data_IF_941910472948
#
_entry.id   IF_941910472948
#
_cell.length_a   1.000
_cell.length_b   1.000
_cell.length_c   1.000
_cell.angle_alpha   90.00
_cell.angle_beta   90.00
_cell.angle_gamma   90.00
#
_symmetry.space_group_name_H-M   'P 1'
#
loop_
_entity.id
_entity.type
_entity.pdbx_description
1 polymer ?
#
# COMPACT_ATOMS: atom_id res chain seq x y z
N UNK A 1 -5.54 14.55 -8.74
CA UNK A 1 -5.01 15.34 -7.07
C UNK A 1 -5.17 16.40 -7.14
N UNK A 2 -5.30 17.00 -5.57
CA UNK A 2 -5.67 18.24 -5.79
C UNK A 2 -4.51 18.89 -4.93
N UNK A 3 -3.76 19.99 -5.22
CA UNK A 3 -2.90 20.57 -3.97
C UNK A 3 -3.59 21.85 -3.03
N UNK A 4 -3.12 21.08 -1.74
CA UNK A 4 -3.42 22.05 -0.66
C UNK A 4 -2.87 23.52 -0.69
N UNK A 5 -1.71 22.89 -0.99
CA UNK A 5 -0.54 24.52 -0.70
C UNK A 5 0.71 24.34 -1.96
N UNK A 6 0.94 25.49 -2.43
CA UNK A 6 2.07 25.41 -2.94
C UNK A 6 1.89 24.99 -4.45
N UNK A 7 3.11 24.48 -5.13
CA UNK A 7 2.69 23.89 -6.72
C UNK A 7 2.77 22.80 -6.97
N UNK A 8 2.64 21.56 -8.19
CA UNK A 8 3.80 20.67 -8.41
C UNK A 8 4.73 20.94 -8.71
N UNK A 9 5.59 19.75 -8.40
CA UNK A 9 7.22 19.52 -8.51
C UNK A 9 6.74 20.32 -10.49
N UNK A 10 7.97 20.52 -10.71
CA UNK A 10 7.97 21.14 -12.34
C UNK A 10 9.23 20.70 -13.23
N UNK A 11 10.17 21.94 -13.41
CA UNK A 11 11.98 21.36 -14.35
C UNK A 11 12.85 21.18 -13.45
N UNK A 12 12.47 21.91 -12.11
CA UNK A 12 14.09 21.48 -11.28
C UNK A 12 13.87 20.23 -10.80
N UNK A 13 14.56 18.99 -10.74
CA UNK A 13 14.78 18.05 -10.45
C UNK A 13 14.96 17.40 -9.40
N UNK A 14 15.31 18.59 -8.43
CA UNK A 14 15.58 18.48 -6.66
C UNK A 14 13.96 18.94 -6.45
N UNK A 15 12.73 19.15 -6.84
CA UNK A 15 11.50 19.78 -6.41
C UNK A 15 10.52 18.25 -5.65
N UNK A 16 10.13 18.42 -4.98
CA UNK A 16 9.09 17.19 -3.94
C UNK A 16 7.89 18.11 -3.72
N UNK A 17 6.74 17.23 -4.39
CA UNK A 17 5.45 17.13 -3.80
C UNK A 17 5.35 16.55 -2.66
N UNK A 18 4.48 17.05 -1.53
CA UNK A 18 4.42 16.08 -0.19
C UNK A 18 3.03 15.24 -0.24
N UNK A 19 3.02 14.27 -0.04
CA UNK A 19 1.37 13.66 0.79
C UNK A 19 0.76 14.68 2.25
N UNK A 20 -0.25 14.49 1.90
CA UNK A 20 -0.38 15.69 3.09
C UNK A 20 -0.62 14.97 4.78
N UNK A 21 -0.54 13.41 5.21
CA UNK A 21 0.16 13.02 6.19
C UNK A 21 1.52 13.16 6.25
N UNK A 22 2.78 13.43 5.28
CA UNK A 22 3.74 13.21 5.36
C UNK A 22 4.18 14.40 5.72
N UNK A 23 3.55 15.73 5.05
CA UNK A 23 3.91 16.85 5.71
C UNK A 23 3.32 17.27 7.14
N UNK A 24 2.21 17.06 7.49
CA UNK A 24 1.53 17.00 8.80
C UNK A 24 2.48 16.15 10.26
N UNK A 25 2.81 15.11 10.04
CA UNK A 25 3.42 14.23 10.59
C UNK A 25 4.91 14.80 11.15
N UNK A 26 5.28 14.98 10.00
CA UNK A 26 6.81 15.67 10.19
C UNK A 26 6.99 16.88 10.08
N UNK A 27 6.14 17.89 9.86
CA UNK A 27 6.01 19.07 10.23
C UNK A 27 6.81 19.97 9.22
N UNK A 28 6.34 19.44 8.04
CA UNK A 28 7.40 20.36 6.65
C UNK A 28 6.52 21.28 6.32
N UNK A 29 7.00 22.09 5.68
CA UNK A 29 6.17 23.79 5.37
C UNK A 29 6.80 23.86 3.87
N UNK A 30 6.14 24.87 3.20
CA UNK A 30 6.58 24.77 1.69
C UNK A 30 8.58 25.69 1.97
N UNK A 31 8.92 24.96 0.80
CA UNK A 31 10.81 25.90 0.92
C UNK A 31 11.82 24.98 1.65
N UNK A 32 10.92 24.33 2.72
CA UNK A 32 11.65 23.51 3.27
C UNK A 32 12.49 22.52 2.47
N UNK A 33 13.92 22.06 2.93
CA UNK A 33 14.38 21.24 2.58
C UNK A 33 14.30 19.69 3.34
N UNK A 34 14.72 18.50 2.16
CA UNK A 34 14.60 16.97 2.59
C UNK A 34 15.66 16.04 2.11
N UNK A 35 16.25 15.15 2.10
CA UNK A 35 16.83 14.51 2.26
C UNK A 35 16.57 13.33 2.14
N UNK A 36 16.20 12.51 0.87
CA UNK A 36 16.01 11.31 0.44
C UNK A 36 17.10 10.20 1.00
N UNK A 37 16.63 9.07 1.28
CA UNK A 37 17.55 7.66 1.53
C UNK A 37 17.15 6.75 1.12
N UNK A 38 17.62 6.06 1.40
CA UNK A 38 17.50 4.50 0.84
C UNK A 38 17.27 3.64 2.09
N UNK A 39 16.13 2.65 2.37
CA UNK A 39 15.82 2.31 3.93
C UNK A 39 14.86 1.72 4.32
N UNK A 40 14.41 1.06 4.96
CA UNK A 40 13.11 1.13 5.68
C UNK A 40 12.57 1.70 6.87
N UNK A 41 11.52 2.63 7.06
CA UNK A 41 11.57 2.91 8.49
C UNK A 41 12.77 3.49 9.12
N UNK A 42 13.09 3.25 10.25
CA UNK A 42 14.10 3.13 11.16
C UNK A 42 15.54 3.22 10.82
N UNK A 43 16.16 2.70 9.90
CA UNK A 43 16.80 2.00 8.89
C UNK A 43 17.42 2.73 7.74
N UNK A 44 17.61 3.91 8.10
CA UNK A 44 19.10 4.79 6.84
C UNK A 44 19.80 3.84 6.27
N UNK A 45 19.83 3.53 5.46
CA UNK A 45 21.43 2.91 4.91
C UNK A 45 22.22 3.57 4.20
N UNK A 46 21.64 4.74 3.08
CA UNK A 46 22.25 5.48 2.56
C UNK A 46 21.57 6.65 2.12
N UNK A 47 21.82 7.80 2.65
CA UNK A 47 21.44 9.01 2.24
C UNK A 47 21.74 10.28 0.97
N UNK A 48 21.04 10.45 0.44
CA UNK A 48 21.14 11.39 -0.38
C UNK A 48 20.98 13.11 -0.29
N UNK A 49 22.18 13.24 0.57
CA UNK A 49 22.19 14.57 1.53
C UNK A 49 23.49 15.50 0.55
N UNK A 50 23.83 15.22 -0.54
CA UNK A 50 24.63 16.04 -1.67
C UNK A 50 23.09 16.62 -2.24
N UNK A 51 22.12 16.15 -2.83
CA UNK A 51 20.87 16.10 -3.54
C UNK A 51 19.94 16.52 -2.75
N UNK A 52 19.84 17.24 -1.49
CA UNK A 52 18.32 17.60 -1.53
C UNK A 52 17.03 18.19 -2.17
N UNK A 53 16.26 17.71 -1.47
CA UNK A 53 14.93 18.16 -2.30
C UNK A 53 13.82 18.96 -1.52
N UNK A 54 13.57 20.33 -2.17
CA UNK A 54 12.65 21.54 -1.74
C UNK A 54 11.19 21.36 -2.28
N UNK A 55 10.76 21.28 -1.38
CA UNK A 55 9.44 20.91 -0.64
C UNK A 55 8.40 22.18 -1.60
N UNK A 56 8.21 21.83 -2.77
CA UNK A 56 7.54 23.03 -3.36
C UNK A 56 5.80 22.95 -3.63
N UNK A 57 5.38 21.81 -2.84
CA UNK A 57 4.00 21.81 -2.19
C UNK A 57 3.63 20.31 -1.25
N UNK A 58 2.12 20.64 -1.22
CA UNK A 58 1.76 19.64 -0.28
C UNK A 58 0.60 19.42 -0.81
N UNK A 59 -0.38 18.28 -1.07
CA UNK A 59 -1.10 17.57 -1.76
C UNK A 59 -2.53 17.67 -0.80
N UNK A 60 -3.54 17.94 -1.19
CA UNK A 60 -4.98 18.19 -0.47
C UNK A 60 -5.02 16.75 0.01
N UNK A 61 -5.28 16.50 1.59
CA UNK A 61 -5.98 15.35 2.05
C UNK A 61 -6.70 14.13 1.24
N UNK A 62 -6.32 13.06 0.92
CA UNK A 62 -7.19 11.86 0.16
C UNK A 62 -8.04 10.75 1.07
N UNK A 63 -7.30 10.70 2.12
CA UNK A 63 -7.57 9.63 3.22
C UNK A 63 -7.20 8.35 2.31
N UNK A 64 -5.86 8.30 1.05
CA UNK A 64 -5.25 7.24 1.02
C UNK A 64 -4.03 6.95 0.85
N UNK A 65 -3.40 5.54 0.65
CA UNK A 65 -1.90 5.51 0.92
C UNK A 65 -1.22 6.63 0.09
N UNK A 66 -1.59 7.58 -1.02
CA UNK A 66 -1.14 8.73 -1.50
C UNK A 66 -0.48 10.01 -1.01
N UNK A 67 -1.11 10.10 0.27
CA UNK A 67 -1.32 10.96 1.70
C UNK A 67 -0.14 10.67 2.29
N UNK A 68 0.94 9.61 2.16
CA UNK A 68 2.32 9.02 2.73
C UNK A 68 3.06 8.88 2.12
N UNK A 69 3.02 9.17 0.78
CA UNK A 69 4.27 9.46 -0.24
C UNK A 69 4.62 11.13 -0.64
N UNK A 70 6.22 10.81 -0.98
CA UNK A 70 6.57 12.00 -1.76
C UNK A 70 6.37 11.74 -3.42
N UNK A 71 6.15 12.91 -3.65
CA UNK A 71 6.42 12.79 -5.41
C UNK A 71 7.55 13.94 -5.74
N UNK A 72 8.32 13.11 -6.77
CA UNK A 72 9.54 13.68 -7.36
C UNK A 72 9.09 13.28 -8.57
N UNK A 73 10.20 14.10 -9.65
CA UNK A 73 10.20 13.73 -11.49
C UNK A 73 10.68 12.45 -11.62
N UNK A 74 10.19 12.03 -12.84
CA UNK A 74 11.64 11.31 -12.77
C UNK A 74 12.94 11.52 -13.23
N UNK A 75 13.08 12.74 -13.64
CA UNK A 75 14.32 13.47 -13.72
C UNK A 75 15.13 13.41 -12.54
N UNK A 76 14.26 13.96 -11.60
CA UNK A 76 14.72 13.86 -10.08
C UNK A 76 14.80 12.19 -9.77
N UNK A 77 14.28 11.61 -10.19
CA UNK A 77 15.13 10.02 -9.55
C UNK A 77 16.37 9.50 -10.47
N UNK A 78 15.97 10.35 -11.73
CA UNK A 78 17.77 9.91 -12.51
C UNK A 78 18.66 10.46 -11.64
N UNK A 79 18.64 11.96 -11.27
CA UNK A 79 19.17 12.73 -10.86
C UNK A 79 20.03 12.64 -9.61
N UNK A 80 19.60 11.93 -8.81
CA UNK A 80 19.91 11.08 -7.40
C UNK A 80 20.81 9.99 -7.44
N UNK A 81 20.53 9.47 -9.05
CA UNK A 81 21.76 8.15 -9.48
C UNK A 81 22.41 8.61 -10.21
N UNK A 82 22.26 9.43 -10.99
CA UNK A 82 23.99 9.94 -12.08
C UNK A 82 24.95 9.32 -11.42
N UNK A 83 25.49 9.91 -10.34
CA UNK A 83 27.05 9.16 -9.97
C UNK A 83 26.91 7.75 -9.04
N UNK A 84 25.61 6.96 -9.25
CA UNK A 84 25.62 5.61 -8.89
C UNK A 84 25.43 4.55 -9.64
N UNK A 85 26.55 3.96 -9.36
CA UNK A 85 26.94 2.26 -9.79
C UNK A 85 26.87 1.07 -8.84
N UNK A 86 26.44 0.06 -9.00
CA UNK A 86 25.70 -0.97 -8.54
C UNK A 86 25.46 -0.88 -7.06
N UNK A 87 24.17 0.29 -7.17
CA UNK A 87 24.21 0.35 -5.83
C UNK A 87 24.86 1.33 -5.16
N UNK A 88 25.82 2.08 -4.95
CA UNK A 88 26.52 2.53 -4.35
C UNK A 88 27.01 3.67 -5.27
N UNK A 89 27.17 4.66 -4.10
CA UNK A 89 27.61 6.41 -4.69
C UNK A 89 28.80 6.86 -5.11
N UNK A 90 29.57 7.05 -5.84
CA UNK A 90 30.68 7.38 -6.36
C UNK A 90 31.45 8.11 -5.36
N UNK A 91 32.92 7.92 -5.23
CA UNK A 91 33.58 8.75 -4.40
C UNK A 91 35.07 9.68 -4.85
N UNK A 92 35.17 10.54 -4.30
CA UNK A 92 36.14 11.24 -4.56
C UNK A 92 35.87 12.21 -6.13
N UNK A 93 36.88 12.46 -7.31
CA UNK A 93 36.17 12.89 -8.30
C UNK A 93 34.95 12.77 -9.35
N UNK A 94 34.54 11.54 -9.04
CA UNK A 94 33.49 10.59 -9.47
C UNK A 94 32.42 11.03 -8.86
N UNK A 95 32.14 12.17 -7.99
CA UNK A 95 30.70 12.79 -7.25
C UNK A 95 29.91 14.09 -8.07
N UNK A 96 29.31 13.81 -8.27
CA UNK A 96 28.29 14.88 -9.29
C UNK A 96 27.52 15.60 -7.92
N UNK A 97 27.57 17.09 -7.91
CA UNK A 97 26.52 17.92 -7.29
C UNK A 97 25.37 17.86 -7.86
N UNK A 98 24.02 18.50 -7.31
CA UNK A 98 23.11 18.55 -7.43
C UNK A 98 23.26 19.67 -8.65
N UNK A 99 24.19 20.98 -8.70
CA UNK A 99 24.29 21.81 -9.81
C UNK A 99 24.86 20.93 -10.68
N UNK A 100 25.62 20.25 -10.93
CA UNK A 100 26.23 19.64 -12.22
C UNK A 100 25.13 18.86 -12.68
N UNK A 101 23.97 17.77 -11.95
CA UNK A 101 22.93 17.05 -12.45
C UNK A 101 22.18 17.62 -13.29
N UNK A 102 21.74 19.23 -12.63
CA UNK A 102 20.82 20.09 -13.09
C UNK A 102 20.92 20.30 -14.76
N UNK A 103 22.54 20.26 -15.21
CA UNK A 103 23.28 20.48 -16.29
C UNK A 103 23.00 19.17 -17.21
N UNK A 104 22.65 17.96 -16.54
CA UNK A 104 22.73 16.93 -17.19
C UNK A 104 21.79 16.04 -18.35
N UNK A 105 21.47 15.18 -19.62
CA UNK A 105 20.58 14.47 -19.72
C UNK A 105 19.83 13.76 -18.37
N UNK A 106 18.79 13.95 -17.66
CA UNK A 106 18.08 13.13 -16.84
C UNK A 106 16.65 12.42 -17.53
N UNK A 107 17.16 12.23 -18.66
CA UNK A 107 15.45 11.44 -19.24
C UNK A 107 15.74 9.53 -19.35
N UNK A 108 14.60 9.19 -18.12
CA UNK A 108 15.23 8.03 -17.81
C UNK A 108 14.95 6.89 -19.05
N UNK A 109 15.51 5.98 -18.94
CA UNK A 109 16.08 4.92 -20.02
C UNK A 109 15.09 3.85 -19.32
N UNK A 110 14.54 3.67 -18.65
CA UNK A 110 13.35 2.46 -18.39
C UNK A 110 12.59 2.90 -16.60
N UNK A 111 11.75 2.66 -16.62
CA UNK A 111 10.75 3.08 -15.79
C UNK A 111 9.77 1.17 -14.93
N UNK A 112 9.75 1.85 -13.82
CA UNK A 112 9.39 0.26 -13.21
C UNK A 112 8.18 0.04 -13.26
N UNK A 113 7.27 0.99 -13.39
CA UNK A 113 5.89 0.86 -13.93
C UNK A 113 5.23 2.24 -14.34
N UNK A 114 4.03 2.51 -15.10
CA UNK A 114 2.81 3.56 -15.48
C UNK A 114 1.79 2.66 -15.11
N UNK A 115 0.79 3.86 -14.70
CA UNK A 115 -0.60 3.62 -14.42
C UNK A 115 -1.03 4.33 -16.08
N UNK A 116 -1.55 3.41 -16.33
CA UNK A 116 -2.10 4.10 -18.11
C UNK A 116 -4.26 4.10 -17.61
N UNK A 117 -4.61 5.29 -17.65
CA UNK A 117 -5.98 5.30 -18.22
C UNK A 117 -6.68 5.27 -19.48
N UNK A 118 -7.76 4.41 -19.49
CA UNK A 118 -7.95 4.14 -21.22
C UNK A 118 -9.24 5.04 -21.56
N UNK A 119 -9.44 6.04 -22.24
CA UNK A 119 -10.89 6.87 -22.42
C UNK A 119 -11.93 5.70 -22.84
N UNK A 120 -11.82 4.12 -23.29
CA UNK A 120 -12.12 3.41 -24.01
C UNK A 120 -12.43 1.92 -22.96
N UNK A 121 -13.84 1.65 -22.42
CA UNK A 121 -13.77 0.55 -21.03
C UNK A 121 -13.32 -0.73 -21.78
N UNK A 122 -13.52 -0.91 -23.08
CA UNK A 122 -13.85 -2.03 -24.63
C UNK A 122 -12.81 -2.38 -24.67
N UNK A 123 -11.73 -1.54 -24.94
CA UNK A 123 -10.68 -1.96 -25.29
C UNK A 123 -9.64 -2.45 -23.77
N UNK A 124 -9.80 -2.47 -22.79
CA UNK A 124 -9.06 -2.88 -21.44
C UNK A 124 -8.63 -4.11 -21.55
N UNK A 125 -9.40 -5.04 -21.91
CA UNK A 125 -8.56 -6.60 -22.16
C UNK A 125 -7.89 -6.81 -23.79
N UNK A 126 -8.28 -6.16 -24.57
CA UNK A 126 -7.64 -6.02 -25.41
C UNK A 126 -5.90 -5.15 -25.51
N UNK A 127 -5.86 -4.14 -24.83
CA UNK A 127 -4.48 -3.95 -25.04
C UNK A 127 -4.04 -4.70 -23.58
N UNK A 128 -4.46 -5.10 -22.92
CA UNK A 128 -3.88 -5.56 -21.58
C UNK A 128 -3.00 -6.91 -22.56
N UNK A 129 -3.61 -7.73 -23.07
CA UNK A 129 -3.26 -8.98 -23.86
C UNK A 129 -2.67 -8.32 -24.56
N UNK A 130 -2.23 -7.34 -25.74
CA UNK A 130 -1.19 -6.86 -26.12
C UNK A 130 0.05 -6.62 -25.45
N UNK A 131 0.32 -5.67 -24.66
CA UNK A 131 1.11 -5.53 -23.42
C UNK A 131 1.61 -7.13 -23.36
N UNK A 132 1.06 -8.01 -22.85
CA UNK A 132 1.49 -9.15 -22.10
C UNK A 132 1.76 -10.18 -23.05
N UNK A 133 1.73 -10.02 -24.37
CA UNK A 133 2.14 -10.60 -25.78
C UNK A 133 3.14 -9.69 -26.31
N UNK A 134 3.64 -8.56 -26.17
CA UNK A 134 4.51 -7.58 -26.74
C UNK A 134 5.76 -8.68 -26.88
N UNK A 135 6.84 -8.89 -27.83
CA UNK A 135 7.99 -9.64 -27.72
C UNK A 135 9.15 -8.76 -27.66
N UNK A 136 9.03 -7.49 -28.24
CA UNK A 136 9.90 -6.75 -28.08
C UNK A 136 10.65 -6.37 -26.56
N UNK A 137 9.69 -6.48 -25.34
CA UNK A 137 10.13 -6.61 -24.20
C UNK A 137 9.60 -6.89 -22.58
N UNK A 138 9.68 -7.54 -22.04
CA UNK A 138 9.09 -8.25 -20.75
C UNK A 138 8.26 -7.63 -20.42
N UNK A 139 7.46 -7.00 -20.84
CA UNK A 139 6.03 -6.39 -20.04
C UNK A 139 4.83 -6.91 -19.12
N UNK A 140 4.40 -6.53 -18.40
CA UNK A 140 3.40 -6.64 -17.83
C UNK A 140 1.90 -5.70 -17.78
N UNK A 141 1.26 -6.11 -18.00
CA UNK A 141 0.16 -5.08 -17.58
C UNK A 141 -0.85 -5.73 -17.10
N UNK A 142 -0.88 -5.33 -15.98
CA UNK A 142 -2.11 -6.11 -14.48
C UNK A 142 -3.73 -5.17 -14.92
N UNK A 143 -4.88 -5.29 -14.46
CA UNK A 143 -6.23 -4.41 -14.09
C UNK A 143 -5.55 -4.85 -13.05
N UNK A 144 -5.78 -3.42 -11.80
CA UNK A 144 -5.88 -3.23 -10.39
C UNK A 144 -7.55 -3.93 -10.14
N UNK A 145 -8.20 -3.27 -11.08
CA UNK A 145 -9.65 -3.79 -10.08
C UNK A 145 -9.71 -5.74 -10.16
N UNK A 146 -9.34 -5.86 -11.21
CA UNK A 146 -9.31 -7.38 -11.59
C UNK A 146 -8.56 -8.14 -10.48
N UNK A 147 -7.34 -7.58 -9.98
CA UNK A 147 -7.00 -8.83 -9.33
C UNK A 147 -6.87 -8.59 -8.07
N UNK A 148 -7.74 -7.32 -7.34
CA UNK A 148 -8.45 -6.88 -6.76
C UNK A 148 -9.70 -8.16 -5.89
N UNK A 149 -10.49 -7.90 -6.81
CA UNK A 149 -11.93 -8.79 -6.90
C UNK A 149 -11.17 -10.28 -7.07
N UNK A 150 -9.80 -10.60 -7.31
CA UNK A 150 -9.53 -12.13 -7.26
C UNK A 150 -8.93 -12.50 -5.53
N UNK A 151 -8.55 -11.35 -5.49
CA UNK A 151 -8.32 -11.38 -3.80
C UNK A 151 -9.16 -11.44 -2.53
N UNK A 152 -10.40 -10.81 -2.90
CA UNK A 152 -11.53 -10.28 -2.18
C UNK A 152 -12.38 -12.02 -2.29
N UNK A 153 -12.42 -12.56 -3.36
CA UNK A 153 -13.05 -13.82 -3.56
C UNK A 153 -12.35 -15.04 -3.19
N UNK A 154 -10.61 -15.02 -2.61
CA UNK A 154 -10.25 -15.76 -2.15
C UNK A 154 -10.76 -15.81 -0.36
N UNK A 155 -10.86 -14.70 -0.28
CA UNK A 155 -10.80 -14.19 1.02
C UNK A 155 -12.53 -14.36 1.77
N UNK A 156 -13.26 -14.17 0.40
CA UNK A 156 -14.55 -14.54 0.94
C UNK A 156 -14.57 -16.04 0.90
N UNK A 157 -13.93 -16.87 0.38
CA UNK A 157 -14.31 -18.34 -0.02
C UNK A 157 -13.62 -18.84 1.95
N UNK A 158 -12.33 -18.58 2.57
CA UNK A 158 -11.94 -18.83 3.45
C UNK A 158 -12.86 -18.49 4.53
N UNK A 159 -13.37 -16.86 4.72
CA UNK A 159 -15.03 -16.64 5.67
C UNK A 159 -15.63 -17.68 5.62
N UNK A 160 -16.41 -17.83 4.41
CA UNK A 160 -17.54 -19.28 4.38
C UNK A 160 -17.28 -20.54 5.23
N UNK A 161 -15.64 -20.51 4.97
CA UNK A 161 -15.46 -22.03 5.43
C UNK A 161 -14.92 -22.19 6.72
N UNK A 162 -14.60 -21.15 7.40
CA UNK A 162 -14.58 -21.07 8.91
C UNK A 162 -16.26 -20.05 9.49
N UNK A 163 -17.17 -20.03 8.63
CA UNK A 163 -18.36 -19.90 9.10
C UNK A 163 -18.78 -21.14 9.58
N UNK A 164 -19.09 -22.30 8.27
CA UNK A 164 -19.62 -23.50 8.61
C UNK A 164 -18.83 -23.74 9.74
N UNK A 165 -17.67 -24.12 9.56
CA UNK A 165 -17.02 -24.22 11.48
C UNK A 165 -17.90 -23.96 12.56
N UNK A 166 -17.25 -22.83 12.26
CA UNK A 166 -18.53 -21.51 13.47
C UNK A 166 -19.72 -22.62 13.96
N UNK A 167 -20.67 -22.44 12.51
CA UNK A 167 -21.78 -22.85 12.97
C UNK A 167 -21.87 -24.34 13.28
N UNK A 168 -20.80 -25.25 13.21
CA UNK A 168 -20.73 -26.47 13.82
C UNK A 168 -20.58 -26.44 15.31
N UNK A 169 -19.58 -26.05 15.80
CA UNK A 169 -19.13 -25.59 17.03
C UNK A 169 -20.37 -24.96 17.83
N UNK A 170 -21.19 -24.29 17.29
CA UNK A 170 -22.26 -23.48 18.11
C UNK A 170 -22.84 -25.36 18.08
N UNK A 171 -23.71 -25.74 17.00
CA UNK A 171 -24.76 -27.02 17.03
C UNK A 171 -23.92 -27.79 18.17
N UNK A 172 -23.07 -28.32 17.95
CA UNK A 172 -22.64 -29.34 19.34
C UNK A 172 -22.55 -28.90 20.52
N UNK A 173 -22.27 -27.36 20.58
CA UNK A 173 -22.52 -26.92 22.22
C UNK A 173 -23.26 -26.86 22.75
N UNK A 174 -24.58 -26.94 21.69
CA UNK A 174 -26.44 -26.55 21.99
C UNK A 174 -26.84 -27.92 22.38
N UNK A 175 -26.39 -28.81 21.76
CA UNK A 175 -26.61 -30.20 22.12
C UNK A 175 -26.10 -30.51 23.02
N UNK A 176 -24.98 -30.78 23.33
CA UNK A 176 -24.21 -30.70 24.58
C UNK A 176 -24.74 -30.30 25.87
N UNK A 177 -25.05 -28.75 25.76
CA UNK A 177 -25.86 -28.02 26.89
C UNK A 177 -27.53 -28.47 27.06
N UNK A 178 -28.24 -29.35 26.03
CA UNK A 178 -29.49 -29.80 26.06
C UNK A 178 -29.41 -31.26 26.68
N UNK A 179 -28.34 -32.06 26.56
CA UNK A 179 -28.33 -33.62 26.76
C UNK A 179 -27.89 -33.38 28.11
N UNK A 180 -26.49 -32.27 28.76
CA UNK A 180 -26.73 -31.78 30.29
C UNK A 180 -27.86 -31.39 30.90
N UNK A 181 -29.03 -30.62 30.35
CA UNK A 181 -29.33 -30.43 31.11
C UNK A 181 -31.08 -31.55 31.20
N UNK A 182 -31.15 -32.37 30.21
CA UNK A 182 -32.06 -33.38 30.68
C UNK A 182 -31.67 -34.28 30.93
N UNK A 183 -30.19 -34.41 31.60
CA UNK A 183 -29.66 -35.57 32.20
C UNK A 183 -29.61 -35.06 34.00
N UNK A 184 -29.30 -33.61 33.71
CA UNK A 184 -29.72 -33.45 35.63
C UNK A 184 -31.19 -33.55 36.00
N UNK A 185 -32.15 -32.85 34.61
CA UNK A 185 -34.22 -33.18 34.87
C UNK A 185 -34.47 -34.75 35.27
N UNK A 186 -33.46 -35.58 34.41
CA UNK A 186 -33.79 -37.15 34.63
C UNK A 186 -32.85 -37.94 36.36
N UNK A 187 -32.04 -36.87 36.74
CA UNK A 187 -31.48 -37.52 37.84
C UNK A 187 -32.54 -36.94 38.87
N UNK A 188 -32.84 -35.66 38.61
CA UNK A 188 -34.05 -35.14 39.86
C UNK A 188 -35.30 -35.42 39.75
N UNK A 189 -35.74 -36.75 39.00
CA UNK A 189 -36.97 -36.35 38.73
C UNK A 189 -37.32 -37.41 40.12
N UNK A 190 -36.47 -37.95 40.91
CA UNK A 190 -36.85 -38.41 42.14
C UNK A 190 -37.29 -37.92 42.95
N UNK A 191 -36.70 -36.37 42.94
CA UNK A 191 -36.56 -35.78 43.96
C UNK A 191 -38.33 -34.59 43.45
N UNK A 192 -38.38 -34.66 42.34
CA UNK A 192 -39.66 -33.57 41.97
C UNK A 192 -41.01 -34.40 42.09
N UNK A 193 -40.29 -35.94 42.23
CA UNK A 193 -41.90 -37.31 42.75
C UNK A 193 -41.88 -37.08 44.01
N UNK A 194 -40.93 -36.29 44.94
CA UNK A 194 -40.81 -35.94 46.34
C UNK A 194 -41.90 -35.19 46.87
N UNK A 195 -41.20 -34.05 46.02
CA UNK A 195 -42.02 -32.20 46.33
C UNK A 195 -43.58 -32.48 45.64
N UNK A 196 -43.61 -33.09 44.93
CA UNK A 196 -45.31 -33.45 44.30
C UNK A 196 -45.90 -33.79 45.34
N UNK A 197 -45.19 -34.93 46.17
CA UNK A 197 -45.90 -36.13 47.16
C UNK A 197 -46.48 -35.15 48.40
N UNK A 198 -45.64 -33.93 48.56
CA UNK A 198 -45.88 -33.34 49.85
C UNK A 198 -46.35 -31.59 49.60
N UNK A 199 -46.68 -31.55 47.97
CA UNK A 199 -48.12 -30.24 47.86
C UNK A 199 -47.29 -28.88 47.46
N UNK A 200 -45.95 -29.41 46.81
CA UNK A 200 -45.13 -28.63 45.69
C UNK A 200 -45.70 -28.58 44.46
#
# INVERSE_FOLDING_TARGET
LQLAEGRAFADDPFEVTLGAEVAHALGYTLGEELVLAHGVATISLLKHDDKPFKVVGILARTGTPVDRTLHISLAGMEALHVDWQNGMPARGAGKVSAEQARGMDLQPRQITAVLLGLNSKIATFSLQREINEFRGEPLLAILPGVALQELWSLMGTAEKALFVVSLFVVLTGLIGMLTAILTSLNERRREMAILRSVGA
#
